data_IF_383296549080
#
_entry.id   IF_383296549080
#
_cell.length_a   1.000
_cell.length_b   1.000
_cell.length_c   1.000
_cell.angle_alpha   90.00
_cell.angle_beta   90.00
_cell.angle_gamma   90.00
#
_symmetry.space_group_name_H-M   'P 1'
#
loop_
_entity.id
_entity.type
_entity.pdbx_description
1 polymer ?
#
# COMPACT_ATOMS: atom_id res chain seq x y z
N UNK A 1 -6.53 -17.46 -3.82
CA UNK A 1 -6.07 -18.85 -4.32
C UNK A 1 -5.00 -19.26 -2.98
N UNK A 2 -5.14 -18.58 -1.68
CA UNK A 2 -4.29 -19.57 -0.57
C UNK A 2 -5.79 -19.97 -0.32
N UNK A 3 -6.53 -19.60 0.35
CA UNK A 3 -7.23 -19.85 1.29
C UNK A 3 -7.97 -21.13 0.75
N UNK A 4 -7.82 -22.21 0.74
CA UNK A 4 -9.38 -22.89 0.68
C UNK A 4 -10.57 -22.38 1.60
N UNK A 5 -11.10 -21.83 0.71
CA UNK A 5 -12.58 -21.22 1.03
C UNK A 5 -13.28 -22.02 2.58
N UNK A 6 -12.80 -22.99 2.81
CA UNK A 6 -13.59 -24.23 4.01
C UNK A 6 -12.40 -23.72 5.23
N UNK A 7 -10.85 -23.22 5.14
CA UNK A 7 -10.19 -23.08 6.03
C UNK A 7 -9.99 -21.80 6.88
N UNK A 8 -10.39 -20.67 5.80
CA UNK A 8 -10.66 -19.35 6.51
C UNK A 8 -11.54 -19.20 5.52
N UNK A 9 -12.91 -18.80 6.69
CA UNK A 9 -14.32 -18.66 5.99
C UNK A 9 -14.09 -17.23 6.20
N UNK A 10 -14.60 -16.56 5.21
CA UNK A 10 -14.95 -15.46 4.73
C UNK A 10 -16.31 -15.15 4.42
N UNK A 11 -17.33 -13.88 4.98
CA UNK A 11 -18.44 -13.19 4.92
C UNK A 11 -18.25 -12.68 3.61
N UNK A 12 -19.33 -12.67 2.66
CA UNK A 12 -19.31 -12.07 1.21
C UNK A 12 -18.58 -10.62 1.38
N UNK A 13 -19.63 -10.28 2.63
CA UNK A 13 -19.52 -8.53 2.79
C UNK A 13 -18.16 -8.29 3.17
N UNK A 14 -17.30 -9.43 4.53
CA UNK A 14 -15.92 -9.23 5.09
C UNK A 14 -15.08 -9.23 3.31
N UNK A 15 -15.23 -10.05 2.40
CA UNK A 15 -14.63 -9.86 1.49
C UNK A 15 -14.48 -8.32 0.50
N UNK A 16 -15.78 -8.06 0.40
CA UNK A 16 -15.72 -6.59 -0.55
C UNK A 16 -15.45 -5.65 0.56
N UNK A 17 -15.52 -5.55 1.91
CA UNK A 17 -14.90 -4.51 2.75
C UNK A 17 -13.34 -4.39 2.59
N UNK A 18 -12.85 -5.40 2.35
CA UNK A 18 -11.41 -5.95 2.57
C UNK A 18 -10.70 -5.24 1.18
N UNK A 19 -11.51 -6.09 -0.01
CA UNK A 19 -11.36 -5.43 -0.79
C UNK A 19 -10.85 -4.11 -1.38
N UNK A 20 -12.38 -3.10 -1.05
CA UNK A 20 -12.15 -1.78 -0.65
C UNK A 20 -10.96 -0.87 -0.03
N UNK A 21 -11.16 -1.69 1.37
CA UNK A 21 -9.81 -1.10 1.90
C UNK A 21 -8.42 -1.27 1.20
N UNK A 22 -8.07 -2.36 0.72
CA UNK A 22 -6.82 -2.76 -0.18
C UNK A 22 -6.79 -1.92 -1.35
N UNK A 23 -8.14 -1.51 -1.75
CA UNK A 23 -7.96 -0.47 -2.83
C UNK A 23 -7.57 1.41 -2.61
N UNK A 24 -8.35 1.83 -1.91
CA UNK A 24 -8.28 2.88 -0.74
C UNK A 24 -6.83 3.64 -0.20
N UNK A 25 -6.58 2.04 0.73
CA UNK A 25 -5.23 1.90 1.12
C UNK A 25 -3.77 2.00 -0.28
N UNK A 26 -4.06 1.74 -1.09
CA UNK A 26 -2.86 1.45 -2.56
C UNK A 26 -3.29 2.82 -2.92
N UNK A 27 -4.40 3.27 -3.13
CA UNK A 27 -5.08 4.47 -4.00
C UNK A 27 -4.30 6.00 -2.87
N UNK A 28 -4.26 5.90 -1.25
CA UNK A 28 -3.29 6.76 -0.45
C UNK A 28 -2.04 6.67 -0.83
N UNK A 29 -1.32 5.39 -0.96
CA UNK A 29 0.47 5.19 -1.49
C UNK A 29 0.27 6.11 -2.05
N UNK A 30 -0.24 5.73 -3.23
CA UNK A 30 0.19 5.94 -4.76
C UNK A 30 -0.13 7.77 -4.84
N UNK A 31 -1.18 8.58 -4.02
CA UNK A 31 -1.73 9.65 -4.49
C UNK A 31 -0.42 10.55 -3.09
N UNK A 32 0.22 9.94 -2.33
CA UNK A 32 1.08 10.70 -1.42
C UNK A 32 2.37 10.90 -1.97
N UNK A 33 2.39 9.85 -2.81
CA UNK A 33 3.94 9.78 -3.14
C UNK A 33 4.08 10.86 -4.35
N UNK A 34 3.14 10.86 -5.06
CA UNK A 34 2.87 12.16 -6.45
C UNK A 34 3.11 13.25 -5.46
N UNK A 35 2.29 13.53 -4.62
CA UNK A 35 2.51 14.88 -3.91
C UNK A 35 3.39 14.88 -3.60
N UNK A 36 4.34 14.01 -2.56
CA UNK A 36 5.73 14.34 -1.95
C UNK A 36 6.76 14.26 -3.39
N UNK A 37 6.86 13.70 -4.26
CA UNK A 37 7.51 14.26 -5.66
C UNK A 37 7.68 14.94 -5.98
N UNK A 38 6.50 15.82 -6.17
CA UNK A 38 5.97 17.24 -6.87
C UNK A 38 6.31 18.66 -5.82
N UNK A 39 6.30 18.04 -4.94
CA UNK A 39 6.79 19.12 -3.35
C UNK A 39 8.23 19.24 -3.32
N UNK A 40 8.90 18.03 -3.32
CA UNK A 40 10.21 18.05 -3.20
C UNK A 40 11.08 18.16 -4.88
N UNK A 41 10.58 18.29 -5.95
CA UNK A 41 10.90 18.46 -7.06
C UNK A 41 11.45 17.23 -7.88
N UNK A 42 11.63 16.31 -7.44
CA UNK A 42 11.44 15.06 -8.08
C UNK A 42 11.06 14.76 -9.29
N UNK A 43 9.87 15.60 -9.54
CA UNK A 43 9.22 15.17 -10.95
C UNK A 43 9.24 16.50 -11.37
N UNK A 44 10.10 16.75 -13.00
CA UNK A 44 10.32 17.94 -13.16
C UNK A 44 9.47 17.91 -15.01
N UNK A 45 9.22 18.71 -15.82
CA UNK A 45 9.07 18.41 -17.13
C UNK A 45 10.48 18.32 -17.81
N UNK A 46 11.78 18.86 -17.19
CA UNK A 46 13.30 18.39 -17.63
C UNK A 46 13.71 16.81 -17.18
N UNK A 47 12.56 15.97 -16.80
CA UNK A 47 13.22 14.68 -16.25
C UNK A 47 12.68 13.64 -17.36
N UNK A 48 11.77 14.41 -18.72
CA UNK A 48 11.10 13.04 -19.28
C UNK A 48 10.02 12.07 -18.43
N UNK A 49 9.24 12.61 -17.80
CA UNK A 49 8.59 11.73 -17.11
C UNK A 49 7.33 11.65 -18.18
N UNK A 50 6.41 10.54 -18.13
CA UNK A 50 5.66 10.76 -18.97
C UNK A 50 4.16 11.25 -18.02
N UNK A 51 3.30 11.98 -18.88
CA UNK A 51 2.28 12.30 -18.90
C UNK A 51 1.34 11.86 -17.46
N UNK A 52 1.38 10.72 -17.89
CA UNK A 52 0.66 9.24 -16.61
C UNK A 52 1.59 9.67 -15.25
N UNK A 53 2.36 9.71 -15.12
CA UNK A 53 3.12 9.37 -14.11
C UNK A 53 3.42 11.18 -12.96
N UNK A 54 3.28 12.00 -14.08
CA UNK A 54 3.73 13.41 -13.38
C UNK A 54 2.36 14.07 -13.43
N UNK A 55 1.18 13.66 -13.21
CA UNK A 55 -0.46 14.24 -13.48
C UNK A 55 -0.25 15.23 -12.28
N UNK A 56 0.61 15.87 -11.58
CA UNK A 56 0.62 17.15 -11.05
C UNK A 56 0.78 18.01 -11.94
N UNK A 57 2.27 17.76 -12.70
CA UNK A 57 2.94 19.16 -13.55
C UNK A 57 2.27 19.29 -14.81
N UNK A 58 1.76 18.43 -15.31
CA UNK A 58 0.71 18.08 -16.80
C UNK A 58 -0.32 18.90 -16.80
N UNK A 59 -1.45 18.29 -15.78
CA UNK A 59 -2.21 19.03 -15.54
C UNK A 59 -2.83 19.78 -14.71
N UNK A 60 -2.04 20.76 -13.99
CA UNK A 60 -1.89 21.88 -13.04
C UNK A 60 -2.91 21.74 -12.10
N UNK A 61 -3.16 20.83 -11.74
CA UNK A 61 -3.95 20.08 -10.51
C UNK A 61 -3.19 20.83 -9.06
N UNK A 62 -3.86 21.36 -8.60
CA UNK A 62 -3.29 22.40 -7.00
C UNK A 62 -3.19 21.00 -6.04
N UNK A 63 -1.79 20.90 -5.72
CA UNK A 63 -1.24 19.79 -4.80
C UNK A 63 -1.75 19.76 -3.54
N UNK A 64 -2.74 20.76 -2.99
CA UNK A 64 -3.41 20.68 -1.78
C UNK A 64 -4.90 19.60 -1.83
N UNK A 65 -5.29 19.74 -3.02
CA UNK A 65 -6.61 18.72 -3.36
C UNK A 65 -5.84 17.32 -3.50
N UNK A 66 -4.51 16.99 -4.28
CA UNK A 66 -4.00 15.79 -4.01
C UNK A 66 -3.96 15.42 -2.60
N UNK A 67 -2.88 16.17 -1.87
CA UNK A 67 -2.73 15.49 -0.51
C UNK A 67 -4.15 15.54 0.14
N UNK A 68 -5.29 16.39 -0.20
CA UNK A 68 -6.72 16.14 0.55
C UNK A 68 -7.22 14.65 0.00
N UNK A 69 -7.33 14.47 -1.43
CA UNK A 69 -7.27 12.65 -1.36
C UNK A 69 -6.65 12.01 -1.07
N UNK A 70 -5.61 12.21 -0.94
CA UNK A 70 -4.81 10.98 -0.41
C UNK A 70 -5.01 10.86 0.93
N UNK A 71 -6.06 11.85 2.22
CA UNK A 71 -6.22 11.60 3.37
C UNK A 71 -7.87 11.10 2.93
N UNK A 72 -8.34 11.30 2.38
CA UNK A 72 -9.88 10.54 2.02
C UNK A 72 -9.41 9.53 2.00
N UNK A 73 -8.37 9.15 0.91
CA UNK A 73 -8.23 7.70 0.80
C UNK A 73 -8.43 6.72 1.92
N UNK A 74 -6.89 6.82 2.55
CA UNK A 74 -6.81 6.83 3.69
C UNK A 74 -7.49 6.29 4.94
N UNK A 75 -8.82 7.63 5.40
CA UNK A 75 -9.57 7.62 5.93
C UNK A 75 -10.60 6.69 6.15
N UNK A 76 -10.83 6.58 4.52
CA UNK A 76 -12.09 5.31 3.73
C UNK A 76 -11.77 3.91 3.83
N UNK A 77 -10.26 4.00 4.14
CA UNK A 77 -9.85 2.52 3.71
C UNK A 77 -9.69 2.06 4.97
N UNK A 78 -9.44 2.70 6.20
CA UNK A 78 -9.26 2.65 7.48
C UNK A 78 -10.83 2.23 8.23
N UNK A 79 -11.70 3.11 7.78
CA UNK A 79 -13.20 3.02 8.03
C UNK A 79 -13.48 1.19 7.93
N UNK A 80 -13.46 0.75 6.74
CA UNK A 80 -13.72 0.01 5.93
C UNK A 80 -12.90 -1.46 6.31
N UNK A 81 -11.84 -1.25 6.85
CA UNK A 81 -10.63 -2.11 7.45
C UNK A 81 -11.28 -2.08 8.75
N UNK A 82 -11.74 -1.36 9.43
CA UNK A 82 -12.25 -1.28 10.59
C UNK A 82 -13.37 -2.16 10.91
N UNK A 83 -14.33 -1.52 10.17
CA UNK A 83 -15.48 -2.28 9.99
C UNK A 83 -15.46 -3.53 9.16
N UNK A 84 -14.45 -4.44 8.59
CA UNK A 84 -14.17 -5.49 8.76
C UNK A 84 -13.54 -6.86 9.78
N UNK A 85 -13.25 -5.94 10.52
CA UNK A 85 -11.92 -6.71 11.69
C UNK A 85 -13.83 -6.41 13.03
N UNK A 86 -14.99 -5.57 13.04
CA UNK A 86 -15.86 -6.28 13.52
C UNK A 86 -15.99 -7.52 14.04
N UNK A 87 -15.82 -8.06 15.56
CA UNK A 87 -16.40 -9.78 15.58
C UNK A 87 -15.12 -10.47 15.54
N UNK A 88 -14.06 -9.64 14.75
CA UNK A 88 -12.50 -10.55 14.60
C UNK A 88 -11.39 -10.50 15.92
N UNK A 89 -11.66 -9.40 16.63
CA UNK A 89 -10.61 -9.35 17.65
C UNK A 89 -9.72 -8.38 17.55
N UNK A 90 -8.68 -8.00 18.10
CA UNK A 90 -7.34 -6.60 17.99
C UNK A 90 -6.65 -7.16 17.10
N UNK A 91 -6.01 -8.43 16.87
CA UNK A 91 -5.13 -8.92 15.86
C UNK A 91 -5.35 -8.56 14.86
N UNK A 92 -6.32 -8.58 13.97
CA UNK A 92 -6.16 -7.96 12.54
C UNK A 92 -5.86 -6.49 12.40
N UNK A 93 -6.62 -5.83 13.49
CA UNK A 93 -7.00 -4.23 13.40
C UNK A 93 -5.31 -4.10 14.18
N UNK A 94 -4.62 -4.54 15.18
CA UNK A 94 -3.26 -4.18 14.59
C UNK A 94 -2.42 -4.64 13.34
N UNK A 95 -2.46 -5.48 12.92
CA UNK A 95 -1.80 -5.92 11.67
C UNK A 95 -2.16 -4.81 10.32
N UNK A 96 -3.65 -4.50 10.21
CA UNK A 96 -4.11 -3.04 9.75
C UNK A 96 -3.27 -1.32 10.29
N UNK A 97 -2.85 -1.15 11.65
CA UNK A 97 -2.06 -0.15 12.14
C UNK A 97 -0.89 -0.29 11.92
N UNK A 98 -0.23 -1.63 11.33
CA UNK A 98 1.03 -1.67 11.06
C UNK A 98 1.07 -1.21 9.36
N UNK A 99 0.32 -1.84 8.74
CA UNK A 99 0.24 -1.29 7.51
C UNK A 99 0.01 0.38 7.16
N UNK A 100 -0.94 0.73 7.92
CA UNK A 100 -1.11 2.01 8.05
C UNK A 100 -0.18 3.46 8.46
N UNK A 101 0.47 2.91 9.42
CA UNK A 101 1.66 3.41 9.93
C UNK A 101 2.71 3.51 8.25
N UNK A 102 3.30 2.24 8.22
CA UNK A 102 4.06 2.11 7.00
C UNK A 102 3.43 2.73 5.63
N UNK A 103 2.45 3.15 5.02
CA UNK A 103 1.57 3.94 4.29
C UNK A 103 1.96 5.46 4.48
N UNK A 104 2.06 5.73 5.84
CA UNK A 104 2.25 7.21 6.01
C UNK A 104 3.79 7.06 5.88
N UNK A 105 4.92 6.16 6.46
CA UNK A 105 6.22 6.66 6.44
C UNK A 105 6.44 5.85 5.27
N UNK A 106 6.02 5.49 4.26
CA UNK A 106 6.64 4.93 2.65
C UNK A 106 6.84 6.13 1.55
N UNK A 107 5.67 7.44 1.84
CA UNK A 107 6.25 8.75 0.83
C UNK A 107 6.26 9.88 2.32
N UNK A 108 5.76 9.67 3.41
CA UNK A 108 6.15 10.79 4.03
C UNK A 108 7.33 10.98 4.89
N UNK A 109 7.47 12.29 5.41
CA UNK A 109 8.61 12.28 6.80
C UNK A 109 9.63 12.77 5.98
N UNK A 110 11.23 12.87 6.74
CA UNK A 110 12.14 13.84 6.38
C UNK A 110 13.17 12.20 5.66
N UNK A 111 12.91 11.65 5.64
CA UNK A 111 12.85 9.85 5.25
C UNK A 111 12.34 9.26 5.01
N UNK A 112 11.59 9.35 3.51
CA UNK A 112 10.26 8.51 2.83
C UNK A 112 10.83 7.28 2.67
N UNK A 113 10.57 6.29 3.11
CA UNK A 113 11.14 5.00 2.57
C UNK A 113 11.19 4.52 1.49
N UNK A 114 10.15 5.07 0.57
CA UNK A 114 10.17 4.90 -1.14
C UNK A 114 11.77 5.27 -1.63
N UNK A 115 12.34 6.04 -0.74
CA UNK A 115 13.84 6.75 -1.12
C UNK A 115 14.88 5.59 -0.78
N UNK A 116 14.98 5.00 0.23
CA UNK A 116 15.34 4.29 0.81
C UNK A 116 15.98 2.72 0.11
N UNK A 117 17.04 1.87 -0.04
CA UNK A 117 17.05 0.88 -0.91
C UNK A 117 16.40 -0.51 -0.37
N UNK A 118 15.64 -0.27 0.97
CA UNK A 118 14.80 -1.05 1.67
C UNK A 118 13.15 -0.85 1.18
N UNK A 119 12.63 -0.16 0.76
CA UNK A 119 11.75 0.26 0.12
C UNK A 119 10.83 -0.58 -0.70
N UNK A 120 11.52 -1.55 -1.64
CA UNK A 120 11.00 -2.51 -2.05
C UNK A 120 10.97 -4.21 -1.49
N UNK A 121 11.82 -4.38 -0.52
CA UNK A 121 11.78 -4.91 0.89
C UNK A 121 10.44 -4.63 1.46
N UNK A 122 10.08 -3.47 1.57
CA UNK A 122 9.11 -3.18 2.76
C UNK A 122 7.67 -3.30 2.05
N UNK A 123 7.72 -2.90 0.62
CA UNK A 123 6.65 -3.47 0.04
C UNK A 123 6.30 -4.37 -0.16
N UNK A 124 7.32 -5.22 -0.73
CA UNK A 124 6.90 -6.73 -0.83
C UNK A 124 6.43 -7.52 0.48
N UNK A 125 7.01 -6.93 1.26
CA UNK A 125 6.58 -7.32 3.16
C UNK A 125 5.09 -7.08 3.25
N UNK A 126 5.27 -5.81 2.78
CA UNK A 126 3.35 -4.96 3.15
C UNK A 126 2.37 -5.85 2.36
N UNK A 127 2.88 -5.98 1.10
CA UNK A 127 1.46 -6.04 0.02
C UNK A 127 1.32 -7.67 -0.35
N UNK A 128 3.22 -7.93 0.15
CA UNK A 128 3.04 -9.68 -0.37
C UNK A 128 2.53 -10.58 1.32
N UNK A 129 3.03 -9.94 2.05
CA UNK A 129 2.67 -10.88 3.54
C UNK A 129 1.89 -10.56 4.74
N UNK A 130 1.83 -9.04 4.85
CA UNK A 130 1.23 -8.76 6.06
C UNK A 130 -0.48 -8.37 5.07
N UNK A 131 -0.91 -8.35 4.14
CA UNK A 131 -2.20 -8.13 3.51
C UNK A 131 -2.56 -9.71 3.53
N UNK A 132 -1.89 -10.61 2.92
CA UNK A 132 -2.70 -12.10 3.23
C UNK A 132 -2.89 -12.39 4.69
N UNK A 133 -1.66 -12.23 5.56
CA UNK A 133 -1.88 -12.23 7.17
C UNK A 133 -2.96 -11.71 7.92
N UNK A 134 -3.44 -9.92 7.74
CA UNK A 134 -4.34 -9.46 7.93
C UNK A 134 -5.77 -9.73 7.24
N UNK A 135 -5.89 -10.41 5.55
CA UNK A 135 -7.18 -11.02 5.39
C UNK A 135 -7.39 -12.74 6.30
N UNK A 136 -6.29 -13.37 6.53
CA UNK A 136 -6.81 -14.38 7.11
C UNK A 136 -6.92 -14.09 8.73
N UNK A 137 -6.14 -13.32 9.35
CA UNK A 137 -6.59 -12.81 10.73
C UNK A 137 -8.52 -12.36 10.78
N UNK A 138 -8.82 -11.53 9.62
CA UNK A 138 -10.33 -11.24 9.84
C UNK A 138 -11.19 -12.33 9.70
N UNK A 139 -10.79 -13.49 9.36
CA UNK A 139 -11.62 -15.03 9.11
C UNK A 139 -12.18 -15.14 10.64
N UNK A 140 -11.09 -15.43 12.23
CA UNK A 140 -11.19 -15.92 12.89
C UNK A 140 -10.36 -15.54 14.51
N UNK A 141 -10.10 -14.18 13.68
CA UNK A 141 -8.68 -13.52 14.73
C UNK A 141 -7.68 -13.43 15.13
N UNK A 142 -7.27 -14.75 14.88
CA UNK A 142 -6.08 -15.72 15.30
C UNK A 142 -4.56 -15.26 13.60
N UNK A 143 -3.40 -15.42 14.88
CA UNK A 143 -2.14 -15.51 14.00
C UNK A 143 -1.87 -16.66 12.84
N UNK A 144 -1.73 -16.82 11.90
CA UNK A 144 -1.39 -17.99 11.01
C UNK A 144 -0.23 -18.20 10.35
N UNK A 145 0.67 -18.73 11.06
CA UNK A 145 2.26 -18.98 10.59
C UNK A 145 2.44 -19.51 9.34
N UNK A 146 1.64 -20.28 8.88
CA UNK A 146 1.90 -21.02 7.64
C UNK A 146 1.28 -19.90 6.11
N UNK A 147 0.57 -18.85 6.48
CA UNK A 147 0.69 -17.55 5.67
C UNK A 147 2.64 -16.76 5.48
N UNK A 148 2.67 -17.08 5.92
CA UNK A 148 4.50 -16.81 6.46
C UNK A 148 5.10 -17.22 5.20
N UNK A 149 4.92 -18.69 5.08
CA UNK A 149 5.48 -19.59 3.96
C UNK A 149 5.04 -19.11 2.52
N UNK A 150 3.52 -18.94 3.22
CA UNK A 150 3.24 -19.44 1.18
C UNK A 150 3.14 -17.60 1.07
N UNK A 151 2.91 -16.81 1.57
CA UNK A 151 3.45 -15.37 1.23
C UNK A 151 4.68 -14.86 0.30
N UNK A 152 6.00 -16.06 0.71
CA UNK A 152 6.91 -15.58 0.28
C UNK A 152 7.52 -15.36 -1.14
N UNK A 153 6.62 -16.27 -1.69
CA UNK A 153 6.84 -16.32 -3.65
C UNK A 153 6.35 -14.69 -3.83
N UNK A 154 5.20 -14.32 -3.16
CA UNK A 154 4.32 -12.96 -3.42
C UNK A 154 5.18 -12.03 -2.96
N UNK A 155 5.67 -11.88 -2.06
CA UNK A 155 6.57 -10.90 -1.40
C UNK A 155 7.81 -10.89 -2.16
N UNK A 156 8.57 -12.05 -2.96
CA UNK A 156 9.42 -11.61 -3.64
C UNK A 156 9.18 -10.90 -5.10
N UNK A 157 8.12 -11.41 -5.52
CA UNK A 157 7.92 -10.98 -6.82
C UNK A 157 7.01 -9.33 -6.91
N UNK A 158 6.68 -9.17 -5.76
CA UNK A 158 6.26 -7.86 -5.38
C UNK A 158 7.68 -6.93 -5.52
N UNK A 159 8.83 -7.51 -4.80
CA UNK A 159 9.74 -6.99 -4.08
C UNK A 159 10.73 -6.46 -5.75
N UNK A 160 10.76 -7.66 -6.71
CA UNK A 160 10.91 -7.33 -7.81
C UNK A 160 10.56 -6.84 -8.64
N UNK A 161 9.00 -6.81 -8.99
CA UNK A 161 8.49 -5.71 -9.54
C UNK A 161 8.72 -4.09 -8.93
N UNK A 162 9.02 -4.25 -7.51
CA UNK A 162 9.46 -2.47 -7.34
C UNK A 162 10.88 -2.37 -7.47
N UNK A 163 11.60 -3.39 -7.55
CA UNK A 163 12.86 -2.90 -8.02
C UNK A 163 13.43 -2.64 -9.53
N UNK A 164 12.24 -3.37 -10.39
CA UNK A 164 12.26 -2.91 -12.04
C UNK A 164 11.85 -1.78 -12.24
N UNK A 165 10.67 -1.47 -11.57
CA UNK A 165 10.19 0.32 -11.64
C UNK A 165 11.30 1.08 -11.37
N UNK A 166 11.98 1.04 -9.85
CA UNK A 166 12.84 1.59 -9.34
C UNK A 166 14.26 1.82 -10.30
N UNK A 167 14.54 0.74 -10.96
CA UNK A 167 15.54 0.35 -12.04
C UNK A 167 15.52 1.26 -13.38
N UNK A 168 14.47 1.28 -13.68
CA UNK A 168 13.80 1.63 -15.26
C UNK A 168 14.03 3.90 -14.39
N UNK A 169 14.39 4.18 -13.69
CA UNK A 169 13.80 5.74 -13.09
C UNK A 169 15.82 5.75 -12.79
N UNK A 170 16.25 4.79 -12.66
CA UNK A 170 17.63 5.41 -12.53
C UNK A 170 18.40 5.93 -13.74
N UNK A 171 18.19 5.96 -14.63
CA UNK A 171 18.42 6.83 -15.83
C UNK A 171 18.12 7.73 -15.79
N UNK A 172 17.25 8.88 -15.28
CA UNK A 172 16.21 9.82 -14.75
C UNK A 172 17.31 10.31 -13.77
N UNK A 173 17.87 10.01 -12.68
CA UNK A 173 18.41 10.44 -11.80
C UNK A 173 20.08 10.80 -12.21
N UNK A 174 20.95 10.08 -13.20
CA UNK A 174 21.84 10.60 -13.66
C UNK A 174 22.28 11.72 -15.07
#
# INVERSE_FOLDING_TARGET
LFCKLERYPLSFLKSILLIFTCIFMQSSVNTFNDYVDYIKGNDSEKDYVEESDAVLIYNSINPKQVLILGIIYLTLGAILGMIACIQSGFLPLGIGCIGGIVILLYSGGPFPISYLPIGEIISGFVMGVLIPLGVAAVSDGKFHNEILLYALPLMIGIALIMMTNNGCDIEKDL
#
